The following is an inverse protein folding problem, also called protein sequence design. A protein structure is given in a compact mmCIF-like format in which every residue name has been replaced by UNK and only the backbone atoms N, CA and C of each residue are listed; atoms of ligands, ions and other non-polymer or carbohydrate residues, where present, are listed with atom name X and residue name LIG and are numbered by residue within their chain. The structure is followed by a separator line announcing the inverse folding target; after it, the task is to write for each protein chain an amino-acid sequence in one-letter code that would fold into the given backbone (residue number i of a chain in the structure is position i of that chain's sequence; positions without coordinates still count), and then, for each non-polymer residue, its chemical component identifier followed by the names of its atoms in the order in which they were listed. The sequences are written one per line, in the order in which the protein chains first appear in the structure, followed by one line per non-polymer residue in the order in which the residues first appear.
data_IF_747179109791
#
_entry.id   IF_747179109791
#
_cell.length_a   1.000
_cell.length_b   1.000
_cell.length_c   1.000
_cell.angle_alpha   90.00
_cell.angle_beta   90.00
_cell.angle_gamma   90.00
#
_symmetry.space_group_name_H-M   'P 1'
#
loop_
_entity.id
_entity.type
_entity.pdbx_description
1 polymer ?
#
# COMPACT_ATOMS: atom_id res chain seq x y z
N UNK A 1 16.34 -25.60 32.70
CA UNK A 1 15.68 -24.30 32.65
C UNK A 1 16.57 -23.63 31.51
N UNK A 2 15.99 -23.59 30.35
CA UNK A 2 17.06 -22.05 29.39
C UNK A 2 15.74 -21.45 29.67
N UNK A 3 15.83 -20.17 30.12
CA UNK A 3 15.36 -18.87 29.88
C UNK A 3 15.46 -18.22 28.47
N UNK A 4 14.05 -18.53 27.74
CA UNK A 4 13.54 -17.57 26.95
C UNK A 4 13.48 -16.18 26.87
N UNK A 5 14.41 -15.14 26.81
CA UNK A 5 14.47 -14.13 26.89
C UNK A 5 13.17 -13.57 25.54
N UNK A 6 12.08 -13.37 26.10
CA UNK A 6 11.04 -12.57 25.07
C UNK A 6 11.88 -11.10 24.85
N UNK A 7 12.68 -11.10 23.75
CA UNK A 7 13.11 -9.77 22.84
C UNK A 7 11.51 -8.93 22.47
N UNK A 8 11.30 -8.84 23.20
CA UNK A 8 9.64 -7.64 23.71
C UNK A 8 10.75 -6.20 22.76
N UNK A 9 10.07 -6.00 21.90
CA UNK A 9 10.76 -4.21 21.29
C UNK A 9 10.03 -3.27 22.73
N UNK A 10 10.18 -2.64 23.24
CA UNK A 10 9.90 -1.84 23.94
C UNK A 10 9.01 -0.62 23.47
N UNK A 11 7.54 -0.83 23.86
CA UNK A 11 6.70 -0.25 23.32
C UNK A 11 6.62 1.30 23.78
N UNK A 12 7.64 2.10 23.33
CA UNK A 12 7.00 3.61 23.90
C UNK A 12 8.93 4.44 23.25
N UNK A 13 8.47 4.60 21.96
CA UNK A 13 8.84 5.59 21.07
C UNK A 13 8.12 6.34 19.69
N UNK A 14 7.31 7.25 20.81
CA UNK A 14 6.55 8.19 19.35
C UNK A 14 7.26 8.02 18.19
N UNK A 15 7.26 7.84 16.92
CA UNK A 15 7.52 7.97 15.68
C UNK A 15 8.20 9.14 15.55
N UNK A 16 9.71 10.05 15.70
CA UNK A 16 9.91 11.05 15.17
C UNK A 16 11.11 9.77 14.46
N UNK A 17 11.02 10.31 13.17
CA UNK A 17 11.82 10.27 12.19
C UNK A 17 12.79 8.99 11.97
N UNK A 18 12.05 8.05 13.05
CA UNK A 18 13.45 6.55 13.34
C UNK A 18 13.22 5.01 12.12
N UNK A 19 14.14 4.76 11.42
CA UNK A 19 13.31 3.79 10.21
C UNK A 19 13.44 2.38 11.40
N UNK A 20 11.90 1.81 11.70
CA UNK A 20 11.80 0.80 12.25
C UNK A 20 12.70 -0.41 11.35
N UNK A 21 13.68 -1.02 11.82
CA UNK A 21 14.37 -2.16 11.63
C UNK A 21 13.43 -3.44 12.22
N UNK A 22 12.35 -3.68 11.73
CA UNK A 22 11.17 -5.17 12.34
C UNK A 22 12.25 -6.62 11.98
N UNK A 23 13.42 -6.13 12.65
CA UNK A 23 13.96 -7.91 12.31
C UNK A 23 13.08 -9.06 12.79
N UNK A 24 12.18 -9.87 12.17
CA UNK A 24 11.70 -11.44 12.01
C UNK A 24 12.94 -12.42 11.35
N UNK A 25 12.65 -12.78 12.65
CA UNK A 25 13.96 -13.93 12.77
C UNK A 25 13.91 -14.87 11.44
N UNK A 26 14.77 -14.88 10.46
CA UNK A 26 14.25 -15.65 9.16
C UNK A 26 14.07 -14.90 7.63
N UNK A 27 13.64 -13.86 7.94
CA UNK A 27 13.07 -13.14 6.14
C UNK A 27 14.19 -11.75 6.32
N UNK A 28 14.40 -11.27 5.24
CA UNK A 28 15.34 -9.85 5.07
C UNK A 28 14.22 -9.08 5.87
N UNK A 29 15.58 -7.86 6.73
CA UNK A 29 14.54 -7.29 7.52
C UNK A 29 13.94 -6.03 6.77
N UNK A 30 12.24 -6.11 6.10
CA UNK A 30 11.51 -5.01 5.76
C UNK A 30 11.46 -3.61 7.03
N UNK A 31 11.97 -2.66 5.94
CA UNK A 31 12.14 -1.46 6.13
C UNK A 31 10.77 -0.50 6.55
N UNK A 32 10.53 0.00 7.55
CA UNK A 32 9.66 0.94 7.73
C UNK A 32 9.87 2.57 7.41
N UNK A 33 9.24 3.21 6.75
CA UNK A 33 9.13 4.56 6.59
C UNK A 33 8.20 5.53 6.40
N UNK A 34 7.79 6.07 7.50
CA UNK A 34 6.41 7.24 7.62
C UNK A 34 7.08 8.18 6.79
N UNK A 35 6.09 8.67 5.60
CA UNK A 35 6.34 9.67 5.20
C UNK A 35 5.38 10.86 5.87
N UNK A 36 6.34 11.73 6.17
CA UNK A 36 5.33 13.11 7.24
C UNK A 36 5.65 14.33 6.61
N UNK A 37 6.35 14.74 5.32
CA UNK A 37 7.05 15.51 4.66
C UNK A 37 6.93 15.71 3.43
N UNK A 38 6.77 16.31 2.43
CA UNK A 38 6.60 16.85 0.85
C UNK A 38 8.15 16.23 0.67
N UNK A 39 9.30 16.16 1.17
CA UNK A 39 10.53 15.93 0.66
C UNK A 39 11.04 14.19 0.96
N UNK A 40 10.30 14.10 1.77
CA UNK A 40 10.22 12.51 2.35
C UNK A 40 9.75 11.68 0.82
N UNK A 41 7.72 12.40 0.76
CA UNK A 41 7.64 12.06 -0.61
C UNK A 41 8.16 11.88 -2.03
N UNK A 42 8.84 13.13 -1.92
CA UNK A 42 9.74 12.79 -3.33
C UNK A 42 10.99 12.05 -3.19
N UNK A 43 11.73 11.93 -2.11
CA UNK A 43 12.43 11.12 -2.00
C UNK A 43 12.12 9.53 -2.12
N UNK A 44 10.73 9.85 -1.99
CA UNK A 44 10.13 7.82 -2.31
C UNK A 44 9.91 7.81 -3.49
N UNK A 45 9.02 8.90 -4.37
CA UNK A 45 9.07 9.08 -6.12
C UNK A 45 9.92 8.58 -6.56
N UNK A 46 11.43 9.66 -6.36
CA UNK A 46 12.77 9.02 -7.03
C UNK A 46 12.99 7.73 -6.86
N UNK A 47 12.77 7.22 -5.78
CA UNK A 47 13.44 5.65 -5.58
C UNK A 47 12.64 4.90 -6.38
N UNK A 48 11.19 5.00 -6.34
CA UNK A 48 10.26 4.02 -7.14
C UNK A 48 10.60 3.93 -8.39
N UNK A 49 10.87 5.53 -9.29
CA UNK A 49 11.29 5.82 -10.51
C UNK A 49 12.58 5.39 -10.80
N UNK A 50 13.51 4.91 -10.18
CA UNK A 50 15.01 4.85 -10.46
C UNK A 50 15.24 3.61 -10.28
N UNK A 51 14.02 2.45 -10.32
CA UNK A 51 13.98 1.10 -10.27
C UNK A 51 13.80 0.49 -11.72
N UNK A 52 14.23 0.02 -12.70
CA UNK A 52 13.95 -0.65 -13.80
C UNK A 52 12.57 -1.16 -13.82
N UNK A 53 12.28 -2.22 -13.09
CA UNK A 53 10.83 -2.76 -13.10
C UNK A 53 10.26 -2.77 -11.66
N UNK A 54 9.50 -2.08 -11.08
CA UNK A 54 8.91 -2.16 -9.90
C UNK A 54 7.70 -2.52 -9.86
N UNK A 55 7.38 -3.46 -8.43
CA UNK A 55 6.11 -3.83 -8.37
C UNK A 55 5.71 -3.16 -7.06
N UNK A 56 4.82 -2.67 -6.55
CA UNK A 56 3.76 -1.79 -5.85
C UNK A 56 2.96 -2.52 -5.50
N UNK A 57 3.02 -2.90 -3.76
CA UNK A 57 2.16 -3.74 -3.37
C UNK A 57 1.43 -2.80 -2.25
N UNK A 58 -0.51 -2.86 -2.42
CA UNK A 58 -0.78 -1.71 -1.97
C UNK A 58 -1.74 -1.99 -1.11
N UNK A 59 -1.96 -1.17 -0.17
CA UNK A 59 -3.32 -1.60 1.02
C UNK A 59 -3.90 0.19 1.39
N UNK A 60 -4.57 0.34 1.31
CA UNK A 60 -5.66 2.02 1.72
C UNK A 60 -6.56 1.38 2.85
N UNK A 61 -6.03 2.15 4.51
CA UNK A 61 -6.77 1.73 5.22
C UNK A 61 -7.40 3.26 6.13
N UNK A 62 -8.08 3.71 6.07
CA UNK A 62 -8.97 5.12 6.18
C UNK A 62 -8.17 5.99 5.20
N UNK A 63 -7.40 6.39 5.43
CA UNK A 63 -6.09 7.91 5.18
C UNK A 63 -4.83 7.61 5.07
N UNK A 64 -4.42 6.21 5.58
CA UNK A 64 -3.55 5.38 5.57
C UNK A 64 -3.08 5.11 4.53
N UNK A 65 -2.00 5.59 3.40
CA UNK A 65 -1.59 4.39 2.27
C UNK A 65 -0.63 3.59 2.59
N UNK A 66 -0.30 2.91 2.43
CA UNK A 66 0.42 2.04 2.52
C UNK A 66 1.31 1.51 1.23
N UNK A 67 2.18 1.39 0.86
CA UNK A 67 3.29 1.26 -0.14
C UNK A 67 4.15 -0.07 0.05
N UNK A 68 4.30 -1.01 0.08
CA UNK A 68 6.01 -2.04 -0.29
C UNK A 68 6.20 -1.77 -1.76
N UNK A 69 7.28 -1.13 -1.66
CA UNK A 69 8.03 -1.17 -2.92
C UNK A 69 9.16 -2.76 -3.52
N UNK A 70 8.82 -3.06 -4.26
CA UNK A 70 9.45 -4.24 -4.84
C UNK A 70 10.15 -4.45 -6.20
N UNK A 71 11.70 -5.35 -6.62
CA UNK A 71 11.81 -5.85 -5.62
C UNK A 71 13.56 -5.73 -5.05
N UNK A 72 14.10 -4.36 -5.11
CA UNK A 72 14.77 -4.01 -4.48
C UNK A 72 14.76 -3.41 -3.46
N UNK A 73 14.12 -2.75 -3.08
CA UNK A 73 13.80 -2.02 -1.59
C UNK A 73 12.87 -2.79 -0.88
N UNK A 74 13.11 -3.66 -0.27
CA UNK A 74 12.10 -4.61 0.62
C UNK A 74 12.05 -3.65 1.88
N UNK A 75 11.18 -2.37 1.23
CA UNK A 75 10.97 -1.35 2.28
C UNK A 75 9.23 -1.02 2.19
N UNK A 76 8.71 -0.48 3.16
CA UNK A 76 7.28 -0.48 3.59
C UNK A 76 7.16 1.14 3.68
N UNK A 77 6.45 2.17 2.98
CA UNK A 77 6.37 3.45 3.03
C UNK A 77 4.75 3.79 3.59
N UNK A 78 4.22 4.26 4.79
CA UNK A 78 3.35 4.57 5.56
C UNK A 78 3.00 6.34 5.04
N UNK A 79 1.73 6.42 4.48
CA UNK A 79 1.68 8.14 4.00
C UNK A 79 0.47 8.24 4.45
N UNK A 80 0.48 9.33 5.29
CA UNK A 80 -1.01 10.10 5.55
C UNK A 80 -1.65 10.95 4.73
N UNK A 81 -2.70 10.17 3.99
CA UNK A 81 -3.40 10.98 2.64
C UNK A 81 -3.88 12.14 3.47
N UNK A 82 -4.22 11.89 4.88
CA UNK A 82 -5.40 13.36 5.12
C UNK A 82 -4.19 14.44 5.49
N UNK A 83 -2.96 14.11 6.58
CA UNK A 83 -1.83 15.26 6.74
C UNK A 83 -1.66 15.60 5.38
N UNK A 84 -1.46 14.90 3.99
CA UNK A 84 -0.86 15.80 2.82
C UNK A 84 -2.36 16.60 2.30
N UNK A 85 -3.27 15.56 2.57
CA UNK A 85 -4.66 16.37 1.10
C UNK A 85 -4.13 16.10 -0.64
N UNK A 86 -4.74 17.05 -0.86
CA UNK A 86 -4.06 17.18 -2.40
C UNK A 86 -2.82 17.07 -2.98
N UNK A 87 -1.86 17.82 -1.84
CA UNK A 87 -0.86 18.17 -2.23
C UNK A 87 0.41 16.50 -2.49
N UNK A 88 -0.50 15.88 -1.88
CA UNK A 88 0.39 14.57 -2.21
C UNK A 88 0.30 14.10 -3.45
N UNK A 89 -0.56 14.44 -4.37
CA UNK A 89 -1.09 14.01 -5.46
C UNK A 89 -0.88 14.95 -6.79
N UNK A 90 0.04 16.21 -6.54
CA UNK A 90 0.21 17.47 -7.18
C UNK A 90 1.59 17.54 -7.38
N UNK A 91 2.09 18.02 -8.63
CA UNK A 91 3.80 18.24 -9.07
C UNK A 91 4.44 19.30 -7.90
N UNK A 92 4.70 19.41 -6.59
CA UNK A 92 4.99 20.13 -6.04
C UNK A 92 6.43 21.25 -6.66
N UNK A 93 6.77 20.85 -7.72
CA UNK A 93 7.57 22.15 -8.51
C UNK A 93 7.22 22.50 -9.31
N UNK A 94 5.65 22.83 -9.86
CA UNK A 94 5.22 23.49 -10.84
C UNK A 94 5.04 25.29 -10.41
N UNK A 95 4.92 25.71 -9.05
CA UNK A 95 5.11 26.94 -8.76
C UNK A 95 6.23 27.40 -8.39
N UNK A 96 7.45 26.86 -7.63
CA UNK A 96 8.56 27.59 -7.36
C UNK A 96 9.66 27.92 -8.26
N UNK A 97 9.59 26.66 -9.52
CA UNK A 97 11.01 26.76 -10.56
C UNK A 97 10.43 28.16 -11.25
N UNK A 98 9.68 28.77 -11.57
CA UNK A 98 9.56 30.09 -12.43
C UNK A 98 9.72 31.19 -12.01
N UNK A 99 10.22 31.05 -10.51
CA UNK A 99 11.05 32.48 -10.23
C UNK A 99 12.36 32.85 -9.73
N UNK A 100 13.25 31.91 -9.88
CA UNK A 100 14.89 31.97 -10.07
C UNK A 100 15.40 32.20 -11.37
N UNK A 101 14.44 31.79 -12.46
CA UNK A 101 15.41 32.51 -13.82
C UNK A 101 15.03 34.08 -13.76
N UNK A 102 13.59 34.45 -13.14
CA UNK A 102 13.41 36.43 -13.13
C UNK A 102 14.65 37.05 -13.09
N UNK A 103 15.48 37.07 -12.30
CA UNK A 103 16.45 37.94 -11.33
C UNK A 103 18.11 37.80 -11.99
N UNK A 104 18.05 36.99 -13.25
CA UNK A 104 19.38 37.76 -13.80
C UNK A 104 19.23 37.88 -15.37
N UNK A 105 18.73 39.03 -15.62
CA UNK A 105 18.75 39.84 -16.91
C UNK A 105 18.81 41.35 -16.09
N UNK A 106 20.35 41.37 -15.24
CA UNK A 106 20.90 42.95 -15.43
C UNK A 106 22.41 42.72 -15.63
N UNK A 107 22.19 43.37 -17.53
CA UNK A 107 23.34 43.81 -17.67
C UNK A 107 24.48 44.27 -17.10
N UNK A 108 25.62 43.38 -17.78
CA UNK A 108 26.79 44.29 -17.51
C UNK A 108 27.24 44.39 -19.11
N UNK A 109 27.91 45.83 -19.52
CA UNK A 109 28.35 46.38 -21.02
C UNK A 109 29.61 46.21 -21.23
N UNK A 110 30.32 44.63 -21.10
CA UNK A 110 31.37 44.99 -21.75
C UNK A 110 31.52 43.51 -22.51
N UNK A 111 31.69 43.56 -23.83
CA UNK A 111 31.04 42.58 -24.97
C UNK A 111 32.77 41.32 -24.65
N UNK A 112 32.79 40.62 -23.99
CA UNK A 112 33.35 39.16 -23.85
C UNK A 112 32.34 38.38 -24.23
N UNK A 113 32.56 37.73 -25.31
CA UNK A 113 31.54 36.32 -25.80
C UNK A 113 32.04 34.83 -25.12
N UNK A 114 32.04 35.23 -23.99
CA UNK A 114 32.18 33.59 -23.38
C UNK A 114 31.18 32.41 -23.87
N UNK A 115 31.78 31.45 -24.57
CA UNK A 115 30.71 30.53 -25.22
C UNK A 115 29.97 30.12 -24.16
N UNK A 116 28.44 29.79 -24.86
CA UNK A 116 27.56 29.45 -23.63
C UNK A 116 28.16 28.63 -22.93
N UNK A 117 27.91 28.77 -21.81
CA UNK A 117 28.34 27.60 -20.87
C UNK A 117 27.26 26.40 -21.07
N UNK A 118 27.36 25.39 -20.89
CA UNK A 118 26.80 24.07 -20.87
C UNK A 118 25.35 24.18 -20.30
N UNK A 119 24.61 24.51 -20.83
CA UNK A 119 22.92 24.66 -20.64
C UNK A 119 22.62 23.43 -19.13
N UNK A 120 22.79 23.45 -18.13
CA UNK A 120 23.05 22.74 -17.14
C UNK A 120 21.44 22.20 -17.61
N UNK A 121 21.51 20.93 -17.66
CA UNK A 121 20.83 19.93 -18.52
C UNK A 121 19.14 19.71 -16.99
N UNK A 122 17.91 20.84 -17.48
CA UNK A 122 16.90 20.77 -16.45
C UNK A 122 16.61 19.63 -15.87
N UNK A 123 17.21 18.76 -14.79
CA UNK A 123 16.64 17.38 -14.62
C UNK A 123 15.10 17.71 -14.71
N UNK A 124 14.38 16.41 -15.53
CA UNK A 124 12.75 16.43 -15.35
C UNK A 124 12.17 16.85 -14.70
N UNK A 125 11.35 17.27 -14.48
CA UNK A 125 10.61 17.11 -12.84
C UNK A 125 9.92 15.95 -12.63
N UNK A 126 10.15 15.82 -11.27
CA UNK A 126 9.33 14.41 -11.00
C UNK A 126 8.16 14.35 -11.00
N UNK A 127 7.54 13.18 -11.52
CA UNK A 127 6.04 12.31 -11.65
C UNK A 127 5.62 13.00 -10.16
N UNK A 128 4.62 13.29 -10.29
CA UNK A 128 3.18 13.42 -9.21
C UNK A 128 3.37 11.03 -8.73
N UNK A 129 2.71 11.34 -7.11
CA UNK A 129 1.91 10.57 -6.75
C UNK A 129 0.86 9.48 -7.59
N UNK A 130 0.25 10.80 -7.91
CA UNK A 130 -0.99 10.40 -8.80
C UNK A 130 -0.62 10.04 -10.16
N UNK A 131 0.23 10.32 -11.01
CA UNK A 131 0.87 9.99 -12.14
C UNK A 131 1.35 8.58 -12.13
N UNK A 132 2.12 8.59 -10.85
CA UNK A 132 2.61 6.96 -10.73
C UNK A 132 1.74 5.97 -10.64
N UNK A 133 0.35 6.26 -9.27
CA UNK A 133 -0.40 5.41 -9.22
C UNK A 133 -1.43 5.45 -10.75
N UNK A 134 -2.01 6.50 -11.67
CA UNK A 134 -2.51 6.59 -12.64
C UNK A 134 -1.13 5.63 -14.12
N UNK A 135 -0.25 5.71 -14.21
CA UNK A 135 0.31 5.09 -14.93
C UNK A 135 0.03 3.60 -15.66
N UNK A 136 -0.53 3.62 -16.49
CA UNK A 136 -0.26 2.31 -17.45
C UNK A 136 1.16 1.46 -17.98
N UNK A 137 1.95 2.10 -16.97
CA UNK A 137 3.30 1.14 -17.27
C UNK A 137 3.13 -0.16 -17.46
N UNK A 138 4.15 -1.32 -17.99
CA UNK A 138 3.75 -2.48 -17.58
C UNK A 138 5.36 -2.85 -16.44
N UNK A 139 6.34 -2.17 -16.13
CA UNK A 139 7.13 -2.13 -15.48
C UNK A 139 6.75 -1.45 -14.07
N UNK A 140 5.42 -0.83 -13.88
CA UNK A 140 5.17 -0.37 -12.50
C UNK A 140 4.05 -0.94 -12.31
N UNK A 141 3.78 -2.13 -12.18
CA UNK A 141 2.60 -2.70 -11.63
C UNK A 141 2.04 -1.94 -9.96
N UNK A 142 0.53 -2.02 -10.29
CA UNK A 142 0.07 -2.35 -8.53
C UNK A 142 -0.64 -3.49 -8.00
N UNK A 143 -0.30 -3.93 -7.04
CA UNK A 143 -0.96 -5.41 -6.49
C UNK A 143 -1.51 -4.88 -5.33
N UNK A 144 -2.62 -5.50 -5.55
CA UNK A 144 -3.62 -5.12 -4.44
C UNK A 144 -4.51 -6.50 -3.59
N UNK A 145 -5.17 -6.80 -2.43
CA UNK A 145 -5.67 -7.44 -2.40
C UNK A 145 -7.35 -6.91 -1.78
N UNK A 146 -7.83 -7.31 -2.88
CA UNK A 146 -9.71 -6.53 -2.91
C UNK A 146 -9.33 -5.35 -3.33
N UNK A 147 -9.00 -5.15 -4.43
CA UNK A 147 -8.15 -3.34 -4.92
C UNK A 147 -9.61 -2.64 -5.07
N UNK A 148 -10.72 -2.95 -4.74
CA UNK A 148 -12.21 -2.29 -5.36
C UNK A 148 -12.45 -1.41 -4.34
N UNK A 149 -12.55 -1.60 -3.03
CA UNK A 149 -12.70 -0.85 -2.05
C UNK A 149 -11.42 0.55 -1.98
N UNK A 150 -10.45 0.31 -2.02
CA UNK A 150 -9.04 1.14 -2.02
C UNK A 150 -9.55 1.72 -3.32
N UNK A 151 -9.63 1.50 -4.56
CA UNK A 151 -9.85 2.09 -5.69
C UNK A 151 -11.14 3.57 -6.06
N UNK A 152 -12.11 2.80 -4.90
CA UNK A 152 -12.86 3.49 -5.23
C UNK A 152 -12.76 4.93 -4.56
N UNK A 153 -12.30 3.93 -3.44
CA UNK A 153 -12.03 5.30 -2.36
C UNK A 153 -10.81 6.45 -2.57
N UNK A 154 -10.06 6.31 -3.31
CA UNK A 154 -8.86 6.94 -4.15
C UNK A 154 -9.44 7.59 -5.23
N UNK A 155 -10.40 7.11 -6.03
CA UNK A 155 -11.18 7.41 -6.78
C UNK A 155 -11.79 9.01 -6.67
N UNK A 156 -12.59 8.46 -5.47
CA UNK A 156 -13.90 9.61 -5.12
C UNK A 156 -12.98 11.00 -4.09
N UNK A 157 -12.08 10.04 -3.33
CA UNK A 157 -11.54 11.35 -2.56
C UNK A 157 -10.62 12.02 -2.90
N UNK A 158 -9.24 11.24 -3.73
CA UNK A 158 -8.73 11.99 -4.18
C UNK A 158 -8.00 12.57 -5.92
N UNK A 159 -9.31 11.88 -6.38
CA UNK A 159 -9.58 12.04 -7.84
C UNK A 159 -8.59 11.02 -8.59
N UNK A 160 -7.79 9.65 -7.96
CA UNK A 160 -7.17 9.06 -8.78
C UNK A 160 -7.42 7.98 -9.16
N UNK A 161 -6.90 7.49 -10.35
CA UNK A 161 -7.83 6.25 -10.95
C UNK A 161 -6.55 4.96 -11.26
N UNK A 162 -6.40 4.37 -10.19
CA UNK A 162 -5.15 3.50 -10.19
C UNK A 162 -5.67 2.53 -11.78
N UNK A 163 -4.42 2.68 -12.71
CA UNK A 163 -4.11 1.56 -13.56
C UNK A 163 -3.04 0.47 -13.03
N UNK A 164 -3.20 0.05 -14.53
CA UNK A 164 -2.29 -1.53 -14.09
C UNK A 164 -2.59 -2.62 -13.06
N UNK A 165 -3.74 -2.48 -12.57
CA UNK A 165 -3.77 -3.02 -11.34
C UNK A 165 -4.20 -4.66 -11.05
N UNK A 166 -3.24 -5.46 -10.24
CA UNK A 166 -3.44 -6.82 -10.10
C UNK A 166 -4.28 -6.66 -9.28
N UNK A 167 -5.28 -7.44 -8.63
CA UNK A 167 -6.38 -8.18 -7.71
C UNK A 167 -5.77 -9.50 -7.23
N UNK A 168 -5.05 -9.70 -6.02
CA UNK A 168 -4.23 -11.34 -5.38
C UNK A 168 -5.64 -12.21 -4.97
N UNK A 169 -6.97 -11.20 -5.19
CA UNK A 169 -8.17 -12.19 -4.43
C UNK A 169 -9.14 -12.66 -5.25
N UNK A 170 -9.01 -11.97 -6.97
CA UNK A 170 -8.91 -12.13 -8.04
C UNK A 170 -8.36 -13.48 -8.98
N UNK A 171 -6.91 -13.30 -8.77
CA UNK A 171 -5.86 -14.63 -8.41
C UNK A 171 -6.15 -15.74 -7.86
N UNK A 172 -6.81 -15.38 -6.68
CA UNK A 172 -7.31 -16.50 -5.24
C UNK A 172 -8.34 -17.60 -6.20
N UNK A 173 -9.48 -16.53 -6.42
CA UNK A 173 -10.85 -17.07 -6.98
C UNK A 173 -10.01 -17.76 -8.07
N UNK A 174 -9.68 -17.60 -9.27
CA UNK A 174 -9.29 -17.91 -10.27
C UNK A 174 -8.70 -19.33 -9.86
N UNK A 175 -7.94 -19.40 -9.17
CA UNK A 175 -7.17 -20.69 -8.77
C UNK A 175 -7.96 -22.15 -8.11
N UNK A 176 -9.03 -21.29 -7.55
CA UNK A 176 -10.25 -22.27 -7.04
C UNK A 176 -10.90 -23.03 -8.61
N UNK A 177 -11.13 -21.93 -8.97
CA UNK A 177 -12.42 -22.31 -10.00
C UNK A 177 -11.62 -23.29 -10.75
N UNK A 178 -10.14 -22.96 -11.17
CA UNK A 178 -9.94 -23.77 -12.33
C UNK A 178 -9.41 -24.87 -11.86
N UNK A 179 -9.31 -25.75 -10.49
CA UNK A 179 -9.28 -26.49 -9.83
C UNK A 179 -10.63 -27.21 -10.16
N UNK A 180 -10.34 -28.85 -10.65
CA UNK A 180 -11.93 -29.80 -10.91
C UNK A 180 -12.29 -29.77 -9.39
N UNK A 181 -13.56 -29.18 -9.06
CA UNK A 181 -13.82 -30.04 -7.76
C UNK A 181 -13.69 -31.38 -7.26
N UNK A 182 -12.98 -31.47 -6.70
CA UNK A 182 -12.92 -33.22 -6.02
C UNK A 182 -14.22 -33.38 -5.71
N UNK A 183 -14.78 -34.64 -5.77
CA UNK A 183 -15.64 -35.33 -5.58
C UNK A 183 -16.52 -35.32 -4.36
N UNK A 184 -15.33 -34.74 -3.24
CA UNK A 184 -15.89 -34.79 -2.10
C UNK A 184 -16.19 -33.21 -1.44
N UNK A 185 -16.19 -32.23 -2.53
CA UNK A 185 -16.79 -31.13 -2.14
C UNK A 185 -18.49 -31.38 -2.73
N UNK A 186 -18.85 -32.25 -3.72
CA UNK A 186 -20.10 -32.34 -4.13
C UNK A 186 -21.29 -33.09 -3.51
N UNK A 187 -20.47 -33.45 -2.26
CA UNK A 187 -21.84 -34.18 -1.52
C UNK A 187 -22.41 -33.68 0.02
N UNK A 188 -22.09 -31.82 -0.56
CA UNK A 188 -23.08 -31.14 0.36
C UNK A 188 -24.35 -31.54 0.36
N UNK A 189 -25.42 -31.28 0.94
CA UNK A 189 -26.45 -31.73 0.41
C UNK A 189 -27.33 -30.53 -0.09
N UNK A 190 -27.81 -30.64 -1.49
CA UNK A 190 -28.20 -29.96 -1.79
C UNK A 190 -30.06 -29.66 -0.99
N UNK A 191 -29.93 -28.90 -0.13
CA UNK A 191 -31.30 -27.87 0.26
C UNK A 191 -30.88 -26.37 0.31
N UNK A 192 -31.88 -25.91 -0.70
CA UNK A 192 -32.78 -24.90 -1.06
C UNK A 192 -31.32 -23.64 -1.79
N UNK A 193 -32.13 -24.26 -3.20
CA UNK A 193 -31.32 -23.36 -4.83
C UNK A 193 -31.96 -22.64 -4.80
N UNK A 194 -31.16 -21.02 -4.35
CA UNK A 194 -31.70 -19.92 -5.05
C UNK A 194 -30.47 -18.99 -4.25
N UNK A 195 -29.47 -19.52 -4.22
CA UNK A 195 -27.70 -18.88 -3.74
C UNK A 195 -27.22 -18.70 -5.07
N UNK A 196 -26.64 -17.55 -5.56
CA UNK A 196 -25.55 -17.28 -6.40
C UNK A 196 -24.80 -18.11 -6.66
N UNK A 197 -24.13 -19.10 -7.15
CA UNK A 197 -23.40 -20.34 -7.51
C UNK A 197 -21.76 -19.81 -7.33
N UNK A 198 -21.36 -19.29 -6.48
CA UNK A 198 -20.16 -19.10 -6.70
C UNK A 198 -19.03 -19.60 -5.51
N UNK A 199 -17.97 -20.14 -5.42
CA UNK A 199 -17.20 -20.15 -4.30
C UNK A 199 -17.04 -19.11 -3.58
N UNK A 200 -17.01 -19.00 -1.74
CA UNK A 200 -17.28 -17.26 -1.34
C UNK A 200 -16.04 -16.95 -1.69
N UNK A 201 -16.02 -15.38 -1.74
CA UNK A 201 -14.72 -14.76 -1.75
C UNK A 201 -13.64 -15.00 -0.11
N UNK A 202 -12.18 -15.24 -0.19
CA UNK A 202 -12.09 -15.44 0.85
C UNK A 202 -11.05 -13.85 1.19
N UNK A 203 -11.41 -13.90 2.59
CA UNK A 203 -10.35 -12.24 3.29
C UNK A 203 -8.97 -12.41 3.05
N UNK A 204 -7.91 -11.85 2.94
CA UNK A 204 -6.92 -11.65 3.23
C UNK A 204 -6.17 -12.56 4.40
N UNK A 205 -7.11 -12.46 5.44
CA UNK A 205 -6.29 -13.39 7.08
C UNK A 205 -6.75 -15.14 6.23
N UNK A 206 -7.64 -15.86 5.99
CA UNK A 206 -8.07 -16.38 5.41
C UNK A 206 -7.01 -17.16 4.55
N UNK A 207 -6.46 -16.11 3.31
CA UNK A 207 -5.71 -16.80 2.49
C UNK A 207 -3.88 -16.37 3.03
N UNK A 208 -3.86 -15.86 3.80
CA UNK A 208 -2.47 -15.99 4.83
C UNK A 208 -2.26 -17.34 6.03
N UNK A 209 -3.95 -17.43 6.69
CA UNK A 209 -3.91 -18.53 7.52
C UNK A 209 -3.31 -19.66 6.77
N UNK A 210 -3.97 -20.07 5.55
CA UNK A 210 -4.10 -21.22 4.90
C UNK A 210 -2.36 -21.18 3.98
N UNK A 211 -1.50 -20.06 4.44
CA UNK A 211 -0.35 -20.36 3.43
C UNK A 211 0.95 -20.65 4.43
N UNK A 212 1.19 -21.90 3.54
CA UNK A 212 2.38 -22.95 4.07
C UNK A 212 3.68 -21.97 4.32
N UNK A 213 4.00 -20.98 3.27
CA UNK A 213 5.46 -20.25 3.46
C UNK A 213 5.47 -19.78 4.47
N UNK A 214 4.61 -18.96 5.02
CA UNK A 214 3.99 -18.54 6.29
C UNK A 214 4.44 -19.17 7.97
N UNK A 215 5.33 -19.38 8.52
CA UNK A 215 5.33 -19.85 9.93
C UNK A 215 4.33 -19.35 11.00
N UNK A 216 4.38 -20.90 11.88
CA UNK A 216 2.94 -20.23 12.64
C UNK A 216 2.81 -18.91 13.72
N UNK A 217 4.49 -18.44 14.21
CA UNK A 217 5.25 -17.39 14.52
C UNK A 217 3.68 -15.83 13.86
N UNK A 218 4.67 -15.90 12.76
CA UNK A 218 4.30 -15.10 11.87
C UNK A 218 2.56 -14.89 11.20
N UNK A 219 1.70 -16.64 11.17
CA UNK A 219 0.50 -15.95 11.41
C UNK A 219 -0.29 -15.32 12.51
N UNK A 220 0.35 -15.73 14.08
CA UNK A 220 0.05 -15.41 15.21
C UNK A 220 0.27 -13.82 14.91
N UNK A 221 1.55 -13.58 14.86
CA UNK A 221 1.41 -12.25 14.72
C UNK A 221 0.85 -11.39 13.64
N UNK A 222 0.77 -11.39 12.75
CA UNK A 222 -0.73 -11.09 11.84
C UNK A 222 -2.11 -11.08 12.34
N UNK A 223 -2.11 -12.35 13.03
CA UNK A 223 -3.20 -11.71 13.88
C UNK A 223 -3.73 -11.26 14.98
N UNK A 224 -2.73 -11.14 15.63
CA UNK A 224 -2.52 -10.21 16.72
C UNK A 224 -2.81 -8.57 16.54
N UNK A 225 -1.86 -8.12 15.28
CA UNK A 225 -1.75 -6.79 14.84
C UNK A 225 -2.85 -6.54 14.35
N UNK A 226 -3.37 -7.95 13.88
CA UNK A 226 -5.02 -7.45 13.50
C UNK A 226 -6.21 -7.29 14.23
N UNK A 227 -6.06 -7.67 15.54
CA UNK A 227 -7.22 -8.06 16.80
C UNK A 227 -6.91 -6.11 17.00
N UNK A 228 -5.94 -5.49 16.94
CA UNK A 228 -5.69 -3.94 17.14
C UNK A 228 -6.85 -3.12 16.94
N UNK A 229 -7.22 -3.43 15.54
CA UNK A 229 -8.45 -2.65 14.84
C UNK A 229 -9.65 -3.43 16.03
N UNK A 230 -10.23 -3.22 16.47
CA UNK A 230 -11.04 -3.24 17.23
C UNK A 230 -12.39 -3.50 16.38
N UNK A 231 -13.70 -4.46 17.41
CA UNK A 231 -14.26 -5.43 16.40
C UNK A 231 -15.41 -4.13 15.76
N UNK A 232 -15.43 -2.99 16.44
CA UNK A 232 -16.36 -2.12 15.32
C UNK A 232 -15.63 -1.46 13.97
N UNK A 233 -14.51 -1.48 13.74
CA UNK A 233 -13.79 -1.52 12.82
C UNK A 233 -14.47 -1.96 11.31
N UNK A 234 -14.93 -3.02 11.62
CA UNK A 234 -15.72 -4.04 10.65
C UNK A 234 -17.41 -3.57 9.84
N UNK A 235 -17.64 -2.52 10.17
CA UNK A 235 -18.60 -1.82 9.36
C UNK A 235 -17.65 -1.58 7.69
N UNK A 236 -18.78 -3.03 7.23
CA UNK A 236 -18.87 -2.71 5.46
C UNK A 236 -19.61 -2.42 5.18
N UNK A 237 -20.18 -1.36 6.05
CA UNK A 237 -21.51 -0.56 5.32
C UNK A 237 -21.19 0.46 4.32
N UNK A 238 -21.48 0.31 3.37
CA UNK A 238 -21.46 1.19 2.36
C UNK A 238 -22.12 2.81 2.24
N UNK A 239 -22.40 2.64 3.79
CA UNK A 239 -23.10 4.39 4.06
C UNK A 239 -21.61 5.08 3.77
N UNK A 240 -21.80 5.68 3.11
CA UNK A 240 -21.07 7.35 2.85
C UNK A 240 -21.08 8.40 4.17
N UNK A 241 -21.71 7.63 5.26
CA UNK A 241 -21.99 7.97 6.22
C UNK A 241 -20.11 8.19 6.80
N UNK A 242 -19.63 9.79 6.79
CA UNK A 242 -18.07 9.97 7.01
C UNK A 242 -17.83 8.97 7.88
N UNK A 243 -16.97 8.05 7.83
CA UNK A 243 -15.86 7.10 8.77
C UNK A 243 -15.25 7.99 9.47
N UNK A 244 -15.85 8.49 10.52
CA UNK A 244 -15.33 9.51 11.81
C UNK A 244 -14.53 8.21 12.31
N UNK A 245 -14.58 7.07 12.28
CA UNK A 245 -13.76 5.73 12.90
C UNK A 245 -12.67 6.10 13.37
N UNK A 246 -11.66 7.45 12.78
CA UNK A 246 -10.22 7.43 13.15
C UNK A 246 -10.36 9.13 13.94
N UNK A 247 -11.55 9.43 13.67
CA UNK A 247 -11.66 10.93 14.91
C UNK A 247 -12.38 10.91 16.24
N UNK A 248 -13.08 9.51 16.28
CA UNK A 248 -13.73 9.41 17.86
C UNK A 248 -12.39 9.21 18.96
N UNK A 249 -11.34 8.74 18.63
CA UNK A 249 -9.96 9.10 19.04
C UNK A 249 -9.35 9.83 18.86
N UNK A 250 -10.07 11.43 18.36
CA UNK A 250 -9.54 12.57 18.32
C UNK A 250 -10.57 13.57 19.52
N UNK A 251 -11.67 13.45 19.96
CA UNK A 251 -12.48 13.80 20.05
C UNK A 251 -12.91 13.76 21.70
N UNK A 252 -12.09 13.68 23.08
CA UNK A 252 -12.14 13.88 23.99
C UNK A 252 -11.50 15.10 24.95
N UNK A 253 -12.42 16.26 25.29
CA UNK A 253 -12.24 17.40 25.95
C UNK A 253 -12.09 18.24 25.37
N UNK A 254 -13.22 19.24 25.37
CA UNK A 254 -13.07 20.97 26.08
C UNK A 254 -13.95 21.83 25.05
N UNK A 255 -15.04 21.98 25.75
CA UNK A 255 -15.82 23.28 26.08
C UNK A 255 -15.59 24.46 24.66
N UNK A 256 -16.57 24.40 24.08
CA UNK A 256 -16.59 25.74 23.11
C UNK A 256 -16.30 27.57 23.92
N UNK A 257 -15.60 28.25 23.68
CA UNK A 257 -15.89 29.68 23.80
C UNK A 257 -15.36 30.19 22.22
N UNK A 258 -15.61 31.14 21.56
CA UNK A 258 -16.06 32.32 20.48
C UNK A 258 -14.85 32.78 20.33
N UNK A 259 -14.13 32.98 19.73
CA UNK A 259 -13.09 33.86 19.39
C UNK A 259 -12.28 33.78 18.50
N UNK A 260 -11.94 34.49 17.60
CA UNK A 260 -11.07 34.22 16.09
C UNK A 260 -9.54 34.23 16.39
N UNK A 261 -8.77 33.10 16.47
CA UNK A 261 -8.07 33.53 15.32
C UNK A 261 -7.10 31.99 14.92
N UNK A 262 -6.44 32.24 13.69
CA UNK A 262 -6.05 31.07 12.88
C UNK A 262 -4.63 30.57 13.94
N UNK A 263 -5.31 29.80 15.15
CA UNK A 263 -4.32 28.85 15.26
C UNK A 263 -4.45 27.94 14.47
N UNK A 264 -3.27 27.33 13.78
CA UNK A 264 -3.09 26.09 13.57
C UNK A 264 -2.70 24.81 14.31
N UNK A 265 -3.82 24.56 14.76
CA UNK A 265 -3.96 23.16 15.94
C UNK A 265 -3.42 22.15 15.27
N UNK A 266 -1.92 22.35 15.19
CA UNK A 266 -1.37 20.97 15.31
C UNK A 266 -1.32 20.09 16.10
N UNK A 267 -3.15 19.34 16.16
CA UNK A 267 -2.99 17.90 17.25
C UNK A 267 -2.58 16.95 16.25
N UNK A 268 -1.75 17.16 15.45
CA UNK A 268 -1.15 15.61 14.72
C UNK A 268 -1.06 14.66 15.69
N UNK A 269 -1.78 13.94 15.71
CA UNK A 269 -1.79 12.69 17.02
C UNK A 269 -0.99 12.04 15.59
N UNK A 270 -0.04 10.96 16.54
CA UNK A 270 0.85 10.31 15.65
C UNK A 270 0.50 9.05 15.94
N UNK A 271 0.25 8.26 14.56
CA UNK A 271 -0.34 7.04 14.29
C UNK A 271 0.27 5.80 15.56
N UNK A 272 -0.77 5.92 16.13
CA UNK A 272 -0.26 4.34 16.97
C UNK A 272 0.81 3.08 16.51
N UNK A 273 1.45 2.78 17.50
CA UNK A 273 2.74 1.56 16.55
C UNK A 273 1.41 0.28 16.10
N UNK A 274 0.72 -0.23 16.81
CA UNK A 274 -0.10 -1.10 16.53
C UNK A 274 -0.82 -1.00 15.13
N UNK A 275 -1.45 0.10 14.89
CA UNK A 275 -2.19 0.63 13.57
C UNK A 275 -0.94 0.93 12.53
N UNK A 276 0.21 0.82 12.84
CA UNK A 276 0.85 1.24 11.70
C UNK A 276 1.67 -0.37 11.04
N UNK A 277 1.98 -1.22 12.20
CA UNK A 277 2.28 -2.48 12.06
C UNK A 277 0.77 -3.49 11.50
N UNK A 278 0.11 -2.88 12.08
CA UNK A 278 -1.10 -3.73 10.97
C UNK A 278 -1.51 -3.01 9.39
N UNK A 279 -1.15 -1.73 9.51
CA UNK A 279 -1.35 -1.57 8.01
C UNK A 279 0.44 -1.93 6.63
N UNK A 280 1.50 -2.30 7.78
CA UNK A 280 2.30 -2.98 7.14
C UNK A 280 2.14 -4.37 7.02
N UNK A 281 1.34 -4.98 7.76
CA UNK A 281 1.13 -6.43 7.71
C UNK A 281 -0.33 -6.57 6.36
N UNK A 282 -0.77 -5.52 5.87
CA UNK A 282 -1.40 -5.67 4.92
C UNK A 282 -0.58 -6.20 3.44
N UNK A 283 0.08 -5.10 3.38
CA UNK A 283 0.79 -5.21 1.95
C UNK A 283 2.50 -5.98 2.03
N UNK A 284 3.36 -6.47 3.57
CA UNK A 284 4.16 -7.16 3.32
C UNK A 284 4.08 -8.48 3.30
N UNK A 285 2.90 -9.06 3.23
CA UNK A 285 2.80 -10.79 2.67
C UNK A 285 2.19 -10.95 1.09
N UNK A 286 1.82 -10.27 0.66
CA UNK A 286 1.46 -9.92 -0.61
C UNK A 286 2.25 -10.48 -2.06
N UNK A 287 3.42 -9.94 -1.65
CA UNK A 287 4.74 -10.39 -2.91
C UNK A 287 4.61 -12.06 -3.07
N UNK A 288 4.54 -12.64 -1.87
CA UNK A 288 4.39 -13.96 -1.36
C UNK A 288 3.45 -14.95 -2.01
N UNK A 289 2.10 -14.05 -1.43
CA UNK A 289 0.61 -15.07 -1.94
C UNK A 289 1.01 -14.37 -3.62
N UNK A 290 1.10 -13.75 -4.04
CA UNK A 290 0.96 -13.34 -5.44
C UNK A 290 1.76 -14.22 -6.44
N UNK A 291 2.99 -14.85 -5.79
CA UNK A 291 3.73 -15.10 -6.84
C UNK A 291 3.30 -17.10 -6.28
N UNK A 292 2.64 -17.66 -5.14
CA UNK A 292 2.09 -18.44 -4.46
C UNK A 292 0.74 -18.89 -5.81
N UNK A 293 0.03 -17.77 -5.87
CA UNK A 293 -0.87 -18.23 -6.91
C UNK A 293 -1.22 -17.95 -8.36
N UNK A 294 0.47 -17.60 -8.95
CA UNK A 294 0.89 -17.16 -10.07
C UNK A 294 1.43 -18.97 -10.45
N UNK A 295 2.12 -19.37 -9.77
CA UNK A 295 3.20 -20.86 -9.77
C UNK A 295 1.86 -21.77 -10.21
N UNK A 296 0.65 -21.55 -8.65
CA UNK A 296 -0.56 -22.95 -8.81
C UNK A 296 -1.48 -22.56 -10.31
N UNK A 297 -1.62 -21.05 -10.78
CA UNK A 297 -2.14 -20.66 -12.26
C UNK A 297 -1.48 -22.05 -13.54
N UNK A 298 -0.03 -21.52 -13.38
CA UNK A 298 1.01 -21.99 -14.41
C UNK A 298 0.76 -23.16 -14.33
N UNK A 299 1.07 -24.26 -12.93
CA UNK A 299 0.41 -25.90 -12.99
C UNK A 299 -0.59 -26.00 -13.50
N UNK A 300 -1.98 -25.72 -13.05
CA UNK A 300 -3.26 -25.53 -13.67
C UNK A 300 -3.42 -25.61 -14.91
N UNK A 301 -2.32 -24.88 -15.57
CA UNK A 301 -2.25 -24.60 -17.16
C UNK A 301 -1.84 -25.86 -17.61
N UNK A 302 -0.76 -26.46 -17.08
CA UNK A 302 0.04 -26.87 -17.79
C UNK A 302 -0.64 -28.65 -17.33
N UNK A 303 -1.43 -28.81 -16.92
CA UNK A 303 -1.92 -29.99 -16.44
C UNK A 303 -3.24 -29.85 -17.54
N UNK A 304 -3.64 -28.89 -17.52
CA UNK A 304 -5.02 -28.78 -18.36
C UNK A 304 -4.78 -29.00 -20.11
N UNK A 305 -3.15 -28.57 -20.26
CA UNK A 305 -2.83 -28.75 -21.75
C UNK A 305 -2.04 -30.31 -21.92
N UNK A 306 -1.09 -30.86 -20.81
CA UNK A 306 -1.24 -32.65 -20.34
C UNK A 306 -2.56 -32.87 -20.97
N UNK A 307 -3.69 -33.11 -20.51
CA UNK A 307 -4.21 -33.93 -20.50
C UNK A 307 -5.71 -33.59 -21.73
N UNK A 308 -5.31 -32.16 -22.62
CA UNK A 308 -5.92 -32.82 -24.00
C UNK A 308 -5.07 -33.08 -25.03
N UNK A 309 -3.65 -33.34 -24.99
CA UNK A 309 -2.89 -33.67 -25.67
C UNK A 309 -3.15 -35.35 -25.65
N UNK A 310 -2.43 -35.80 -24.54
CA UNK A 310 -3.25 -37.48 -23.73
C UNK A 310 -4.52 -37.97 -24.64
N UNK A 311 -5.27 -36.94 -24.81
CA UNK A 311 -6.83 -37.43 -25.34
C UNK A 311 -6.43 -37.88 -26.84
N UNK A 312 -5.38 -37.58 -27.91
CA UNK A 312 -4.62 -36.96 -29.45
C UNK A 312 -4.16 -38.51 -30.10
N UNK A 313 -3.88 -39.50 -28.87
CA UNK A 313 -2.82 -40.73 -29.23
C UNK A 313 -3.91 -41.88 -28.60
#
# INVERSE_FOLDING_TARGET
MEQIFEDRPSPCALFENTSIIQRTRGNPSTWLSVILFQDELNEMIQTIMSQAKTELYMALEGSVLVLNVQPEDDCCYLIDLKAFGATAFENGNAGEIATWETKREQTDDEGISLAPEESWQQVPPLPSLKAILESNSPSLRKVLFDGRRASKILARRFGVTLRSVEDIQSLELECRVAQPWSHEQQQLPLRDATMPVGPPTRSLRHCLWYDSSLTMREKHLWTWNSMAKGPDGNSDGDDDSEFEGATDFLNVGGVASAGASLQLVKTSKKLPVEEALYCVDQVRYLPQLRQRYLARLRELGQDAASSKTGRRM
#
